data_IF_020434341205
#
_entry.id   IF_020434341205
#
_cell.length_a   1.000
_cell.length_b   1.000
_cell.length_c   1.000
_cell.angle_alpha   90.00
_cell.angle_beta   90.00
_cell.angle_gamma   90.00
#
_symmetry.space_group_name_H-M   'P 1'
#
loop_
_entity.id
_entity.type
_entity.pdbx_description
1 polymer ?
#
# COMPACT_ATOMS: atom_id res chain seq x y z
N UNK A 1 -29.86 -20.38 -57.65
CA UNK A 1 -29.10 -21.22 -56.58
C UNK A 1 -28.22 -20.38 -55.56
N UNK A 2 -28.59 -19.81 -55.32
CA UNK A 2 -27.55 -18.68 -53.92
C UNK A 2 -28.45 -18.40 -52.60
N UNK A 3 -28.64 -20.09 -51.34
CA UNK A 3 -29.41 -19.69 -50.51
C UNK A 3 -28.45 -20.58 -49.86
N UNK A 4 -27.51 -20.71 -48.89
CA UNK A 4 -26.76 -21.60 -47.83
C UNK A 4 -25.41 -21.07 -47.12
N UNK A 5 -25.17 -19.77 -47.27
CA UNK A 5 -23.94 -18.49 -47.10
C UNK A 5 -24.22 -18.03 -45.75
N UNK A 6 -25.08 -17.53 -44.98
CA UNK A 6 -25.78 -16.63 -44.57
C UNK A 6 -25.59 -17.28 -42.79
N UNK A 7 -26.34 -18.86 -42.84
CA UNK A 7 -26.60 -19.21 -41.72
C UNK A 7 -25.75 -20.10 -40.58
N UNK A 8 -24.14 -20.51 -41.34
CA UNK A 8 -23.57 -20.91 -41.15
C UNK A 8 -22.59 -19.83 -40.10
N UNK A 9 -22.35 -18.32 -40.63
CA UNK A 9 -21.56 -17.46 -39.56
C UNK A 9 -22.15 -17.17 -38.70
N UNK A 10 -23.45 -17.05 -38.61
CA UNK A 10 -24.49 -16.56 -37.13
C UNK A 10 -24.17 -17.72 -36.16
N UNK A 11 -23.99 -19.08 -36.31
CA UNK A 11 -23.91 -20.32 -35.88
C UNK A 11 -22.26 -20.16 -34.79
N UNK A 12 -21.37 -19.37 -36.01
CA UNK A 12 -20.59 -19.43 -35.54
C UNK A 12 -19.65 -18.37 -34.71
N UNK A 13 -20.39 -17.55 -34.73
CA UNK A 13 -20.46 -16.40 -34.50
C UNK A 13 -21.02 -16.41 -32.77
N UNK A 14 -22.15 -17.26 -32.62
CA UNK A 14 -23.01 -17.46 -31.01
C UNK A 14 -21.90 -18.56 -30.53
N UNK A 15 -21.58 -19.56 -31.24
CA UNK A 15 -20.12 -20.60 -30.81
C UNK A 15 -19.13 -19.89 -30.08
N UNK A 16 -18.83 -18.63 -31.10
CA UNK A 16 -17.65 -18.21 -30.37
C UNK A 16 -17.62 -17.07 -29.22
N UNK A 17 -19.18 -16.50 -29.33
CA UNK A 17 -19.31 -15.37 -27.90
C UNK A 17 -19.54 -16.12 -26.65
N UNK A 18 -20.23 -17.28 -27.04
CA UNK A 18 -20.31 -18.32 -25.81
C UNK A 18 -19.09 -18.85 -25.50
N UNK A 19 -17.93 -19.39 -26.09
CA UNK A 19 -16.91 -19.97 -25.82
C UNK A 19 -16.19 -18.67 -24.94
N UNK A 20 -16.29 -17.66 -25.45
CA UNK A 20 -15.69 -15.92 -25.07
C UNK A 20 -16.33 -16.07 -24.06
N UNK A 21 -17.52 -15.76 -23.39
CA UNK A 21 -17.82 -15.59 -22.30
C UNK A 21 -17.50 -16.62 -21.33
N UNK A 22 -17.51 -18.16 -21.65
CA UNK A 22 -17.14 -19.25 -21.07
C UNK A 22 -15.82 -19.02 -20.29
N UNK A 23 -14.88 -18.40 -21.07
CA UNK A 23 -13.38 -18.76 -21.16
C UNK A 23 -13.17 -17.29 -19.56
N UNK A 24 -14.31 -16.34 -19.73
CA UNK A 24 -13.66 -15.31 -18.72
C UNK A 24 -14.71 -15.41 -17.28
N UNK A 25 -15.57 -16.21 -17.62
CA UNK A 25 -16.15 -17.03 -15.91
C UNK A 25 -14.98 -18.05 -15.10
N UNK A 26 -14.02 -18.47 -16.18
CA UNK A 26 -13.08 -19.01 -15.42
C UNK A 26 -12.30 -18.52 -14.90
N UNK A 27 -11.51 -17.64 -15.73
CA UNK A 27 -10.37 -16.79 -14.97
C UNK A 27 -10.66 -16.46 -13.53
N UNK A 28 -11.85 -15.76 -13.10
CA UNK A 28 -12.69 -14.75 -12.22
C UNK A 28 -12.32 -15.89 -10.57
N UNK A 29 -12.16 -17.43 -10.96
CA UNK A 29 -12.40 -18.33 -9.82
C UNK A 29 -10.40 -18.49 -9.32
N UNK A 30 -9.71 -18.33 -9.84
CA UNK A 30 -8.47 -18.72 -9.77
C UNK A 30 -7.57 -17.93 -8.73
N UNK A 31 -8.02 -16.83 -8.57
CA UNK A 31 -7.43 -15.46 -7.20
C UNK A 31 -7.93 -15.95 -6.09
N UNK A 32 -7.66 -17.41 -5.24
CA UNK A 32 -7.88 -17.23 -3.70
C UNK A 32 -6.06 -17.69 -3.31
N UNK A 33 -5.88 -16.39 -2.13
CA UNK A 33 -5.55 -16.72 -0.87
C UNK A 33 -3.55 -17.99 -1.30
N UNK A 34 -2.63 -16.70 -1.60
CA UNK A 34 -1.51 -17.10 -1.49
C UNK A 34 -1.03 -15.88 -0.66
N UNK A 35 -0.46 -15.78 0.17
CA UNK A 35 0.30 -14.71 0.79
C UNK A 35 -0.43 -14.15 2.44
N UNK A 36 -0.68 -15.00 3.06
CA UNK A 36 -1.28 -14.84 4.46
C UNK A 36 -0.67 -15.47 5.59
N UNK A 37 0.66 -15.71 6.06
CA UNK A 37 1.02 -16.68 6.87
C UNK A 37 1.64 -15.57 7.84
N UNK A 38 1.52 -15.19 8.47
CA UNK A 38 1.81 -14.28 9.42
C UNK A 38 0.94 -14.46 10.36
N UNK A 39 2.10 -14.69 11.70
CA UNK A 39 0.64 -14.63 13.00
C UNK A 39 -0.01 -13.24 13.63
N UNK A 40 0.28 -12.18 12.74
CA UNK A 40 0.13 -11.14 13.09
C UNK A 40 -1.21 -10.61 12.70
N UNK A 41 -1.78 -10.73 11.65
CA UNK A 41 -3.01 -10.50 10.59
C UNK A 41 -3.42 -11.30 10.37
N UNK A 42 -3.50 -13.42 10.93
CA UNK A 42 -4.23 -13.79 10.52
C UNK A 42 -5.96 -13.89 11.58
N UNK A 43 -6.77 -14.71 10.57
CA UNK A 43 -8.00 -13.90 11.46
C UNK A 43 -8.34 -14.58 12.46
N UNK A 44 -8.06 -13.62 13.39
CA UNK A 44 -8.68 -14.41 14.77
C UNK A 44 -9.92 -14.65 14.90
N UNK A 45 -10.56 -16.04 15.16
CA UNK A 45 -12.03 -16.40 15.18
C UNK A 45 -12.30 -15.77 16.82
N UNK A 46 -13.07 -14.90 17.08
CA UNK A 46 -13.57 -14.82 18.68
C UNK A 46 -13.93 -15.69 19.26
N UNK A 47 -13.86 -16.42 20.40
CA UNK A 47 -14.04 -17.58 21.05
C UNK A 47 -14.25 -16.68 22.23
N UNK A 48 -15.64 -16.93 22.95
CA UNK A 48 -15.89 -15.91 24.36
C UNK A 48 -15.52 -16.59 25.21
N UNK A 49 -15.11 -18.13 25.33
CA UNK A 49 -14.48 -19.10 26.63
C UNK A 49 -13.32 -18.85 26.43
N UNK A 50 -12.37 -18.43 25.96
CA UNK A 50 -10.84 -17.77 25.70
C UNK A 50 -11.04 -16.41 26.73
N UNK A 51 -10.42 -16.52 28.00
CA UNK A 51 -9.51 -15.27 28.95
C UNK A 51 -8.59 -15.03 27.77
N UNK A 52 -8.92 -13.86 26.94
CA UNK A 52 -7.60 -13.45 26.16
C UNK A 52 -6.92 -12.99 27.12
N UNK A 53 -6.18 -13.40 28.17
CA UNK A 53 -4.70 -12.23 28.18
C UNK A 53 -4.43 -11.99 26.88
N UNK A 54 -4.40 -10.62 26.57
CA UNK A 54 -3.94 -10.03 25.44
C UNK A 54 -2.70 -10.81 24.50
N UNK A 55 -1.46 -11.12 25.13
CA UNK A 55 -1.23 -12.03 25.19
C UNK A 55 0.08 -11.67 24.71
N UNK A 56 0.33 -10.35 24.55
CA UNK A 56 1.66 -9.42 24.42
C UNK A 56 2.79 -9.89 25.37
N UNK A 57 3.14 -10.08 24.87
CA UNK A 57 4.73 -10.32 25.51
C UNK A 57 5.35 -9.15 26.40
N UNK A 58 5.73 -9.15 27.39
CA UNK A 58 6.30 -8.12 28.06
C UNK A 58 7.03 -6.86 27.66
N UNK A 59 7.54 -7.59 26.81
CA UNK A 59 8.51 -6.82 25.74
C UNK A 59 7.33 -5.64 24.82
N UNK A 60 6.43 -6.23 24.95
CA UNK A 60 5.43 -5.06 23.87
C UNK A 60 4.34 -4.21 24.84
N UNK A 61 4.67 -4.84 26.17
CA UNK A 61 3.51 -3.91 26.99
C UNK A 61 3.84 -2.33 26.57
N UNK A 62 5.24 -2.44 26.57
CA UNK A 62 5.29 -0.85 26.33
C UNK A 62 5.86 -0.01 25.37
N UNK A 63 5.49 -0.93 23.99
CA UNK A 63 5.34 -0.44 22.90
C UNK A 63 4.05 0.78 22.43
N UNK A 64 4.10 1.90 22.20
CA UNK A 64 3.64 2.70 21.80
C UNK A 64 3.96 3.90 21.27
N UNK A 65 2.48 4.55 20.87
CA UNK A 65 3.38 6.06 19.97
C UNK A 65 2.63 7.21 21.00
N UNK A 66 3.67 7.54 21.79
CA UNK A 66 3.53 8.99 22.71
C UNK A 66 3.91 10.29 21.49
N UNK A 67 2.88 11.45 21.17
CA UNK A 67 2.73 12.07 20.70
C UNK A 67 2.94 13.42 20.77
N UNK A 68 4.16 14.43 20.76
CA UNK A 68 5.07 14.73 21.45
C UNK A 68 4.61 16.47 19.99
N UNK A 69 3.28 16.93 20.27
CA UNK A 69 2.90 18.59 18.58
C UNK A 69 3.68 19.14 20.03
N UNK A 70 3.85 20.11 18.72
CA UNK A 70 4.61 21.59 18.92
C UNK A 70 5.79 21.53 19.12
N UNK A 71 6.25 19.97 19.85
CA UNK A 71 7.83 20.19 20.01
C UNK A 71 8.50 20.40 18.90
N UNK A 72 9.84 21.08 19.19
CA UNK A 72 10.75 21.62 18.25
C UNK A 72 11.56 20.14 17.89
N UNK A 73 11.61 19.78 16.71
CA UNK A 73 12.79 18.92 16.15
C UNK A 73 14.12 19.11 16.65
N UNK A 74 14.53 17.94 16.96
CA UNK A 74 15.99 18.13 17.05
C UNK A 74 17.11 18.71 15.93
N UNK A 75 16.67 20.21 14.99
CA UNK A 75 17.59 20.76 14.12
C UNK A 75 19.12 20.90 13.92
N UNK A 76 19.82 20.53 15.16
CA UNK A 76 20.78 20.53 14.59
C UNK A 76 22.00 19.10 14.25
N UNK A 77 21.19 17.60 14.38
CA UNK A 77 21.50 16.62 14.10
C UNK A 77 21.95 16.57 12.90
N UNK A 78 23.02 15.59 12.69
CA UNK A 78 23.50 15.25 11.25
C UNK A 78 23.25 13.99 11.03
N UNK A 79 22.71 14.53 9.70
CA UNK A 79 22.63 13.15 8.58
C UNK A 79 23.51 13.08 7.01
N UNK A 80 23.18 12.08 6.89
CA UNK A 80 23.79 11.90 5.46
C UNK A 80 22.04 12.13 4.79
N UNK A 81 22.61 12.90 3.46
CA UNK A 81 22.09 13.02 2.06
C UNK A 81 22.34 12.31 1.31
N UNK A 82 21.68 11.87 -0.27
CA UNK A 82 22.00 10.84 -1.40
C UNK A 82 23.22 11.17 -2.11
N UNK A 83 23.57 12.16 -1.74
CA UNK A 83 25.14 12.13 -2.28
C UNK A 83 26.23 11.84 -1.50
N UNK A 84 25.79 11.34 -0.12
CA UNK A 84 26.34 11.25 1.25
C UNK A 84 27.16 12.37 1.60
N UNK A 85 26.81 13.75 1.77
CA UNK A 85 27.30 14.46 2.13
C UNK A 85 26.57 14.52 3.66
N UNK A 86 27.48 15.33 4.73
CA UNK A 86 27.28 15.86 5.92
C UNK A 86 25.92 17.11 5.83
N UNK A 87 24.84 16.74 6.61
CA UNK A 87 23.92 18.02 6.35
C UNK A 87 23.34 17.76 7.78
N UNK A 88 22.67 19.12 8.01
CA UNK A 88 22.28 19.46 9.74
C UNK A 88 20.36 19.36 9.03
N UNK A 89 19.77 18.94 10.28
CA UNK A 89 18.20 18.78 9.60
C UNK A 89 17.92 20.46 9.23
N UNK A 90 18.16 21.99 9.98
CA UNK A 90 18.22 22.80 9.80
C UNK A 90 17.89 22.98 8.53
N UNK A 91 19.02 22.51 7.49
CA UNK A 91 19.66 22.79 6.35
C UNK A 91 17.73 23.14 5.38
N UNK A 92 17.05 21.32 5.51
CA UNK A 92 16.10 21.80 5.07
C UNK A 92 15.00 22.36 5.01
N UNK A 93 14.63 23.40 6.21
CA UNK A 93 13.42 23.96 6.37
C UNK A 93 13.82 25.62 6.69
N UNK A 94 14.87 25.80 5.46
CA UNK A 94 15.29 27.34 4.91
C UNK A 94 14.24 27.66 4.10
N UNK A 95 13.44 28.28 4.42
CA UNK A 95 12.55 29.57 2.98
C UNK A 95 10.94 29.29 2.98
N UNK A 96 10.19 29.39 4.69
CA UNK A 96 9.16 29.73 5.24
C UNK A 96 8.12 28.61 4.44
N UNK A 97 8.79 27.97 4.28
CA UNK A 97 7.55 26.83 3.25
C UNK A 97 7.06 25.56 4.73
N UNK A 98 5.71 25.25 4.16
CA UNK A 98 6.15 24.07 5.41
C UNK A 98 7.09 22.37 4.89
N UNK A 99 6.97 21.63 5.46
CA UNK A 99 7.70 20.74 5.07
C UNK A 99 7.13 19.22 5.14
N UNK A 100 7.37 18.43 4.84
CA UNK A 100 6.75 17.39 5.32
C UNK A 100 8.07 16.06 5.52
N UNK A 101 8.17 15.38 6.60
CA UNK A 101 9.13 14.06 6.59
C UNK A 101 8.54 13.02 6.75
N UNK A 102 9.47 12.11 5.64
CA UNK A 102 8.57 10.73 5.96
C UNK A 102 9.68 9.88 5.94
N UNK A 103 9.28 9.00 7.26
CA UNK A 103 10.61 8.28 7.50
C UNK A 103 10.21 6.60 7.18
N UNK A 104 11.14 6.49 6.16
CA UNK A 104 10.76 5.30 5.35
C UNK A 104 12.10 4.56 5.26
N UNK A 105 12.51 3.09 4.79
CA UNK A 105 13.22 2.23 4.61
C UNK A 105 13.55 1.73 3.81
N UNK A 106 14.97 1.60 3.03
CA UNK A 106 15.01 1.06 1.87
C UNK A 106 14.88 -0.05 1.36
N UNK A 107 14.22 -1.35 2.41
CA UNK A 107 14.76 -2.98 2.53
C UNK A 107 13.17 -2.94 2.82
N UNK A 108 12.17 -2.27 2.71
CA UNK A 108 10.86 -2.09 3.77
C UNK A 108 9.82 -2.94 2.61
N UNK A 109 9.61 -3.40 2.64
CA UNK A 109 8.79 -4.48 1.45
C UNK A 109 7.27 -4.44 1.20
N UNK A 110 6.60 -3.58 1.97
CA UNK A 110 5.33 -3.17 1.74
C UNK A 110 5.25 -2.02 1.75
N UNK A 111 5.07 -1.29 2.81
CA UNK A 111 4.06 -0.31 3.49
C UNK A 111 5.10 0.91 3.09
N UNK A 112 6.73 0.95 2.92
CA UNK A 112 6.81 1.95 2.51
C UNK A 112 6.61 2.56 0.88
N UNK A 113 5.97 1.85 0.07
CA UNK A 113 6.12 2.41 -1.56
C UNK A 113 4.33 2.83 -1.32
N UNK A 114 3.55 2.73 -0.19
CA UNK A 114 2.08 3.02 -0.23
C UNK A 114 2.29 4.35 0.51
N UNK A 115 2.91 4.59 2.01
CA UNK A 115 3.12 5.81 2.17
C UNK A 115 4.16 7.09 1.12
N UNK A 116 4.38 6.53 0.44
CA UNK A 116 5.30 7.00 -0.52
C UNK A 116 4.08 7.79 -1.60
N UNK A 117 3.52 6.98 -2.74
CA UNK A 117 2.52 6.85 -3.54
C UNK A 117 1.25 7.87 -2.38
N UNK A 118 1.29 7.10 -1.26
CA UNK A 118 -0.27 8.40 -0.85
C UNK A 118 0.35 9.75 -0.64
N UNK A 119 1.31 10.08 -0.65
CA UNK A 119 2.16 11.38 -0.04
C UNK A 119 2.17 12.04 -1.13
N UNK A 120 2.45 11.65 -2.18
CA UNK A 120 2.73 12.22 -3.80
C UNK A 120 1.53 12.28 -4.00
N UNK A 121 0.54 11.35 -3.96
CA UNK A 121 -0.98 11.58 -4.44
C UNK A 121 -1.62 12.88 -3.65
N UNK A 122 -1.52 12.58 -2.23
CA UNK A 122 -2.23 13.97 -1.98
C UNK A 122 -1.53 14.87 -2.16
N UNK A 123 -0.33 15.70 -2.20
CA UNK A 123 0.51 16.66 -2.79
C UNK A 123 -0.20 17.17 -4.35
N UNK A 124 -0.74 16.07 -4.46
CA UNK A 124 -0.78 16.76 -6.17
C UNK A 124 -2.47 17.70 -6.27
N UNK A 125 -3.29 17.60 -4.63
CA UNK A 125 -4.12 17.97 -4.99
C UNK A 125 -4.23 19.11 -4.19
N UNK A 126 -3.00 20.13 -3.47
CA UNK A 126 -3.09 21.25 -2.75
C UNK A 126 -2.23 22.76 -3.89
N UNK A 127 -2.49 23.70 -3.95
CA UNK A 127 -1.97 24.83 -4.29
C UNK A 127 -0.38 24.86 -4.11
N UNK A 128 0.21 24.47 -3.05
CA UNK A 128 1.61 24.22 -2.85
C UNK A 128 2.73 23.29 -4.02
N UNK A 129 3.61 24.25 -4.39
CA UNK A 129 4.68 23.54 -5.56
C UNK A 129 5.54 22.77 -4.69
N UNK A 130 5.49 21.49 -4.77
CA UNK A 130 6.68 20.03 -4.25
C UNK A 130 7.93 20.26 -4.92
N UNK A 131 8.75 20.54 -4.30
CA UNK A 131 10.28 21.21 -5.12
C UNK A 131 10.93 20.63 -6.20
#
# INVERSE_FOLDING_TARGET
MRIANNKINGAVLLLFWAASTFIFVISAAAQKAEHYNSPLYAPKTYDPSQTVSNGLPDALQKVGIEQRLGEQLPLNTEFKDEEGRSVKLAEYFNGGRPAILALVYYECPMLCNQILNGLTGSLKGISLDAG
#
